data_IF_668666650404
#
_entry.id   IF_668666650404
#
_cell.length_a   1.000
_cell.length_b   1.000
_cell.length_c   1.000
_cell.angle_alpha   90.00
_cell.angle_beta   90.00
_cell.angle_gamma   90.00
#
_symmetry.space_group_name_H-M   'P 1'
#
loop_
_entity.id
_entity.type
_entity.pdbx_description
1 polymer ?
#
# COMPACT_ATOMS: atom_id res chain seq x y z
N UNK A 1 58.34 -15.40 2.82
CA UNK A 1 57.20 -16.36 3.10
C UNK A 1 55.86 -15.61 3.85
N UNK A 2 54.94 -14.80 3.42
CA UNK A 2 53.79 -14.34 4.31
C UNK A 2 52.60 -14.96 4.23
N UNK A 3 52.38 -15.63 5.10
CA UNK A 3 51.10 -16.46 5.50
C UNK A 3 50.16 -15.09 5.26
N UNK A 4 49.37 -15.36 4.09
CA UNK A 4 47.86 -14.07 4.59
C UNK A 4 47.26 -15.06 5.33
N UNK A 5 46.39 -14.69 6.99
CA UNK A 5 45.62 -15.51 7.47
C UNK A 5 44.58 -14.88 6.65
N UNK A 6 43.64 -15.50 6.17
CA UNK A 6 42.37 -15.78 5.53
C UNK A 6 41.23 -15.88 7.29
N UNK A 7 41.47 -14.29 7.58
CA UNK A 7 40.26 -14.74 9.08
C UNK A 7 38.95 -13.78 8.59
N UNK A 8 38.16 -15.56 7.17
CA UNK A 8 37.30 -15.16 7.29
C UNK A 8 36.39 -15.61 8.31
N UNK A 9 35.54 -14.51 9.24
CA UNK A 9 34.43 -14.75 10.25
C UNK A 9 33.51 -16.16 9.81
N UNK A 10 33.50 -17.04 10.69
CA UNK A 10 32.58 -17.59 10.02
C UNK A 10 30.85 -17.35 10.19
N UNK A 11 30.23 -17.81 8.67
CA UNK A 11 28.99 -16.64 8.87
C UNK A 11 28.23 -17.60 9.36
N UNK A 12 26.93 -16.60 10.56
CA UNK A 12 26.39 -17.51 11.11
C UNK A 12 25.23 -17.82 10.79
N UNK A 13 25.21 -19.35 9.96
CA UNK A 13 24.19 -19.55 9.16
C UNK A 13 22.50 -19.43 10.03
N UNK A 14 22.55 -19.70 11.27
CA UNK A 14 21.31 -20.16 11.51
C UNK A 14 20.49 -18.42 11.68
N UNK A 15 21.45 -17.56 11.54
CA UNK A 15 20.79 -16.11 11.54
C UNK A 15 20.13 -15.16 9.76
N UNK A 16 21.40 -16.12 9.08
CA UNK A 16 20.68 -16.48 8.07
C UNK A 16 19.60 -16.41 7.31
N UNK A 17 19.10 -17.72 7.95
CA UNK A 17 18.29 -19.11 7.98
C UNK A 17 17.35 -18.09 8.93
N UNK A 18 17.42 -17.79 9.88
CA UNK A 18 15.91 -16.80 10.41
C UNK A 18 15.46 -15.63 9.63
N UNK A 19 16.42 -14.93 9.13
CA UNK A 19 16.39 -13.71 8.25
C UNK A 19 15.15 -14.09 6.84
N UNK A 20 16.10 -15.40 6.45
CA UNK A 20 15.06 -15.77 4.98
C UNK A 20 13.16 -15.90 5.70
N UNK A 21 13.79 -16.80 6.62
CA UNK A 21 12.00 -17.12 7.10
C UNK A 21 11.58 -16.10 7.34
N UNK A 22 11.87 -14.83 8.35
CA UNK A 22 11.24 -14.22 8.85
C UNK A 22 10.95 -12.65 7.56
N UNK A 23 11.61 -12.80 6.44
CA UNK A 23 11.50 -11.87 4.83
C UNK A 23 10.57 -12.79 4.27
N UNK A 24 10.10 -14.44 4.61
CA UNK A 24 9.19 -14.95 4.38
C UNK A 24 7.97 -14.53 4.78
N UNK A 25 7.93 -14.84 5.87
CA UNK A 25 6.55 -14.31 6.41
C UNK A 25 6.08 -13.30 6.28
N UNK A 26 6.78 -12.24 6.39
CA UNK A 26 6.73 -10.60 6.04
C UNK A 26 5.91 -10.40 5.10
N UNK A 27 6.72 -11.08 3.80
CA UNK A 27 5.92 -10.37 2.61
C UNK A 27 4.78 -11.14 2.22
N UNK A 28 4.38 -12.17 2.66
CA UNK A 28 2.83 -12.97 2.69
C UNK A 28 1.61 -12.19 3.55
N UNK A 29 2.72 -11.52 4.80
CA UNK A 29 1.95 -10.47 5.32
C UNK A 29 1.50 -9.34 4.50
N UNK A 30 2.40 -9.20 3.69
CA UNK A 30 2.48 -7.69 3.24
C UNK A 30 1.42 -7.78 1.85
N UNK A 31 1.32 -9.07 1.37
CA UNK A 31 0.63 -9.18 0.13
C UNK A 31 -0.62 -9.27 0.30
N UNK A 32 -0.78 -10.84 1.71
CA UNK A 32 -2.60 -10.52 2.23
C UNK A 32 -3.31 -9.41 2.69
N UNK A 33 -2.17 -8.45 3.67
CA UNK A 33 -2.53 -6.73 3.63
C UNK A 33 -3.09 -6.33 2.18
N UNK A 34 -2.45 -6.03 1.76
CA UNK A 34 -2.02 -5.34 0.27
C UNK A 34 -3.25 -5.97 -0.64
N UNK A 35 -3.43 -7.13 -0.81
CA UNK A 35 -5.11 -7.67 -1.39
C UNK A 35 -6.03 -7.48 -0.57
N UNK A 36 -6.38 -7.54 0.62
CA UNK A 36 -7.45 -7.13 0.95
C UNK A 36 -7.93 -5.44 0.78
N UNK A 37 -6.77 -4.67 1.18
CA UNK A 37 -7.32 -3.23 0.69
C UNK A 37 -7.47 -2.78 -0.90
N UNK A 38 -6.69 -3.48 -1.75
CA UNK A 38 -6.69 -3.50 -2.71
C UNK A 38 -8.25 -4.18 -3.67
N UNK A 39 -8.67 -4.83 -2.89
CA UNK A 39 -9.79 -5.79 -2.94
C UNK A 39 -10.94 -5.17 -2.13
N UNK A 40 -10.76 -4.48 -1.42
CA UNK A 40 -11.65 -3.50 -0.09
C UNK A 40 -12.56 -2.13 -1.46
N UNK A 41 -10.66 -1.77 -1.94
CA UNK A 41 -10.89 -0.38 -2.63
C UNK A 41 -11.56 -0.90 -4.36
N UNK A 42 -11.54 -1.59 -4.50
CA UNK A 42 -12.21 -2.47 -5.95
C UNK A 42 -13.74 -2.66 -5.74
N UNK A 43 -14.49 -3.41 -4.76
CA UNK A 43 -15.33 -3.21 -3.74
C UNK A 43 -16.23 -2.14 -3.76
N UNK A 44 -15.48 -1.05 -3.69
CA UNK A 44 -15.85 0.67 -2.90
C UNK A 44 -16.16 1.22 -4.25
N UNK A 45 -15.26 1.11 -5.82
CA UNK A 45 -14.98 1.92 -6.65
C UNK A 45 -16.57 0.93 -7.71
N UNK A 46 -16.59 -0.17 -7.50
CA UNK A 46 -17.85 -1.36 -8.17
C UNK A 46 -18.97 -0.59 -7.81
N UNK A 47 -19.41 -0.78 -6.28
CA UNK A 47 -20.45 -1.13 -5.88
C UNK A 47 -20.92 -0.04 -5.40
N UNK A 48 -19.95 0.72 -4.18
CA UNK A 48 -20.42 1.06 -3.17
C UNK A 48 -20.64 2.72 -3.38
N UNK A 49 -19.62 3.29 -4.65
CA UNK A 49 -19.48 4.59 -5.44
C UNK A 49 -20.79 4.97 -6.19
N UNK A 50 -21.19 4.16 -6.74
CA UNK A 50 -22.33 4.41 -7.90
C UNK A 50 -23.89 4.57 -6.75
N UNK A 51 -23.45 3.55 -5.80
CA UNK A 51 -24.86 3.73 -4.56
C UNK A 51 -24.49 5.71 -4.04
N UNK A 52 -24.07 6.06 -3.58
CA UNK A 52 -23.50 7.64 -3.31
C UNK A 52 -23.37 8.51 -4.40
N UNK A 53 -23.00 8.04 -5.33
CA UNK A 53 -23.13 9.10 -6.09
C UNK A 53 -24.07 9.22 -7.78
N UNK A 54 -24.65 8.19 -7.25
CA UNK A 54 -26.24 8.80 -8.48
C UNK A 54 -27.18 7.99 -7.70
N UNK A 55 -28.62 8.89 -7.78
CA UNK A 55 -28.60 10.24 -8.36
C UNK A 55 -28.21 11.24 -7.96
N UNK A 56 -27.65 12.27 -8.00
CA UNK A 56 -26.73 13.36 -7.67
C UNK A 56 -28.26 14.60 -7.48
N UNK A 57 -28.10 15.65 -6.61
CA UNK A 57 -27.52 15.51 -5.29
C UNK A 57 -28.03 14.57 -4.24
N UNK A 58 -29.23 13.67 -4.72
CA UNK A 58 -30.03 13.37 -3.36
C UNK A 58 -29.31 11.88 -2.95
N UNK A 59 -28.64 10.94 -3.30
CA UNK A 59 -28.26 10.12 -3.28
C UNK A 59 -26.56 10.63 -1.86
N UNK A 60 -26.02 11.50 -2.23
CA UNK A 60 -24.75 12.10 -1.20
C UNK A 60 -25.42 12.53 0.17
N UNK A 61 -26.79 12.88 -0.26
CA UNK A 61 -27.39 13.71 1.30
C UNK A 61 -27.73 12.31 2.02
N UNK A 62 -28.22 11.21 0.95
CA UNK A 62 -29.04 10.18 2.10
C UNK A 62 -27.83 9.37 2.28
N UNK A 63 -26.61 9.24 1.61
CA UNK A 63 -25.39 8.57 1.89
C UNK A 63 -25.10 9.10 3.97
N UNK A 64 -24.09 10.44 3.18
CA UNK A 64 -23.21 11.00 4.25
C UNK A 64 -23.91 11.25 5.55
N UNK A 65 -25.28 11.47 5.23
CA UNK A 65 -26.14 11.61 6.23
C UNK A 65 -26.90 10.37 7.39
N UNK A 66 -26.55 8.96 6.69
CA UNK A 66 -26.79 7.91 7.24
C UNK A 66 -25.78 7.50 7.87
N UNK A 67 -25.00 8.40 9.38
CA UNK A 67 -23.87 8.44 10.10
C UNK A 67 -23.20 7.13 9.98
N UNK A 68 -23.69 5.87 10.48
CA UNK A 68 -23.41 4.81 10.04
C UNK A 68 -22.34 4.05 8.86
N UNK A 69 -22.86 4.05 7.58
CA UNK A 69 -22.16 3.88 6.85
C UNK A 69 -21.18 4.29 6.55
N UNK A 70 -20.69 6.02 6.64
CA UNK A 70 -19.63 6.58 6.72
C UNK A 70 -18.55 6.15 7.36
N UNK A 71 -19.01 5.61 9.10
CA UNK A 71 -17.92 5.35 10.26
C UNK A 71 -17.34 4.07 9.55
N UNK A 72 -18.49 3.23 9.17
CA UNK A 72 -17.45 1.62 8.74
C UNK A 72 -16.77 2.28 7.84
N UNK A 73 -16.91 2.96 6.52
CA UNK A 73 -15.72 2.95 5.76
C UNK A 73 -14.60 4.30 6.39
N UNK A 74 -14.45 4.79 7.23
CA UNK A 74 -13.09 5.55 8.26
C UNK A 74 -12.29 3.92 8.73
N UNK A 75 -13.22 3.45 9.03
CA UNK A 75 -13.34 2.55 9.90
C UNK A 75 -11.88 1.55 8.99
N UNK A 76 -12.53 1.45 8.02
CA UNK A 76 -11.99 0.21 6.92
C UNK A 76 -10.57 1.06 6.43
N UNK A 77 -10.82 2.43 6.27
CA UNK A 77 -9.85 3.05 4.94
C UNK A 77 -9.26 4.38 6.22
N UNK A 78 -9.07 4.09 7.41
CA UNK A 78 -8.54 5.25 8.12
C UNK A 78 -7.27 5.23 8.44
N UNK A 79 -6.86 5.79 9.53
CA UNK A 79 -5.21 5.76 9.67
C UNK A 79 -4.82 4.79 10.55
N UNK A 80 -5.32 4.02 11.15
CA UNK A 80 -4.86 2.74 12.10
C UNK A 80 -4.61 1.81 11.04
N UNK A 81 -5.40 1.67 10.49
CA UNK A 81 -5.16 0.67 8.95
C UNK A 81 -4.60 0.58 8.11
N UNK A 82 -3.91 1.83 7.80
CA UNK A 82 -2.68 2.38 6.74
C UNK A 82 -1.27 2.02 7.84
N UNK A 83 -1.28 2.10 8.59
CA UNK A 83 -0.03 1.44 9.27
C UNK A 83 -0.12 0.58 9.64
N UNK A 84 -1.12 -0.62 10.05
CA UNK A 84 -1.14 -2.27 9.72
C UNK A 84 -0.93 -2.49 8.40
N UNK A 85 -1.03 -2.03 7.45
CA UNK A 85 -0.98 -2.13 5.97
C UNK A 85 0.63 -2.04 5.64
N UNK A 86 0.96 -0.93 5.82
CA UNK A 86 2.58 -0.50 5.38
C UNK A 86 3.47 -1.36 6.26
N UNK A 87 3.23 -1.74 7.50
CA UNK A 87 4.17 -2.26 8.58
C UNK A 87 5.02 -3.29 7.93
N UNK A 88 4.29 -4.46 7.56
CA UNK A 88 4.91 -5.61 6.73
C UNK A 88 6.13 -5.25 5.41
N UNK A 89 5.14 -4.48 4.92
CA UNK A 89 6.53 -3.88 3.76
C UNK A 89 7.30 -3.33 4.07
N UNK A 90 7.62 -2.38 5.32
CA UNK A 90 8.66 -1.75 5.51
C UNK A 90 10.04 -2.75 6.50
N UNK A 91 9.09 -3.52 7.10
CA UNK A 91 10.06 -4.91 8.17
C UNK A 91 10.36 -5.65 6.68
N UNK A 92 9.38 -6.14 5.53
CA UNK A 92 10.44 -6.87 4.54
C UNK A 92 11.52 -6.00 3.94
N UNK A 93 11.08 -4.68 3.81
CA UNK A 93 12.43 -4.32 3.28
C UNK A 93 13.43 -4.13 4.02
N UNK A 94 13.36 -3.72 5.15
CA UNK A 94 14.67 -4.05 6.17
C UNK A 94 15.39 -5.45 6.21
N UNK A 95 14.42 -6.17 6.44
CA UNK A 95 15.00 -7.82 6.14
C UNK A 95 15.83 -8.13 4.88
N UNK A 96 15.02 -7.46 3.77
CA UNK A 96 15.38 -7.56 2.37
C UNK A 96 17.00 -6.80 2.02
N UNK A 97 17.41 -6.19 2.63
CA UNK A 97 18.08 -4.93 2.18
C UNK A 97 19.36 -4.98 2.22
N UNK A 98 19.83 -6.13 2.09
CA UNK A 98 21.23 -7.17 1.77
C UNK A 98 20.92 -7.23 0.34
N UNK A 99 19.77 -7.58 -0.60
CA UNK A 99 19.51 -7.98 -1.50
C UNK A 99 19.32 -7.12 -2.52
N UNK A 100 20.52 -6.50 -3.47
CA UNK A 100 20.03 -5.32 -4.15
C UNK A 100 18.35 -5.29 -4.76
N UNK A 101 18.15 -6.51 -4.85
CA UNK A 101 17.28 -6.91 -5.67
C UNK A 101 15.76 -6.69 -5.14
N UNK A 102 15.64 -7.57 -4.23
CA UNK A 102 14.79 -7.51 -3.20
C UNK A 102 14.77 -5.82 -2.50
N UNK A 103 15.34 -5.34 -1.78
CA UNK A 103 15.60 -3.87 -1.97
C UNK A 103 14.48 -2.80 -2.83
N UNK A 104 15.61 -3.36 -3.73
CA UNK A 104 14.67 -2.20 -5.12
C UNK A 104 13.36 -2.14 -5.45
N UNK A 105 12.57 -3.42 -5.42
CA UNK A 105 11.23 -3.98 -5.58
C UNK A 105 10.61 -3.39 -4.21
N UNK A 106 11.03 -3.37 -2.89
CA UNK A 106 10.41 -3.33 -1.76
C UNK A 106 10.38 -2.10 -1.73
N UNK A 107 11.19 -1.13 -2.16
CA UNK A 107 11.33 0.33 -2.11
C UNK A 107 10.52 1.01 -2.84
N UNK A 108 10.54 0.75 -4.13
CA UNK A 108 9.12 1.22 -5.14
C UNK A 108 7.86 0.67 -4.61
N UNK A 109 7.71 -0.60 -4.00
CA UNK A 109 6.08 -0.58 -3.12
C UNK A 109 6.31 0.10 -2.27
N UNK A 110 7.19 0.80 -1.16
CA UNK A 110 7.10 1.30 -0.13
C UNK A 110 6.69 2.53 -0.41
N UNK A 111 7.20 3.21 -1.41
CA UNK A 111 7.46 4.50 -1.60
C UNK A 111 6.18 4.95 -2.58
N UNK A 112 5.56 3.85 -3.23
CA UNK A 112 3.94 4.24 -4.42
C UNK A 112 3.02 3.99 -2.86
N UNK A 113 3.12 3.23 -2.15
CA UNK A 113 2.16 3.14 -0.76
C UNK A 113 2.29 4.55 0.32
N UNK A 114 3.47 5.06 0.55
CA UNK A 114 3.93 6.42 0.93
C UNK A 114 3.22 6.90 0.50
N UNK A 115 3.50 7.58 -1.08
CA UNK A 115 2.62 8.33 -1.76
C UNK A 115 1.49 8.24 -2.11
N UNK A 116 0.67 7.08 -1.93
CA UNK A 116 -0.76 6.75 -1.63
C UNK A 116 -1.58 7.35 -0.40
N UNK A 117 -0.54 6.96 0.32
CA UNK A 117 -1.18 7.32 1.86
C UNK A 117 -1.06 9.20 1.58
N UNK A 118 0.19 9.93 1.25
CA UNK A 118 0.22 11.50 1.37
C UNK A 118 -1.07 11.82 0.23
N UNK A 119 -1.26 10.97 -0.81
CA UNK A 119 -2.44 11.41 -1.44
C UNK A 119 -3.83 11.17 -1.03
N UNK A 120 -4.19 10.42 -0.16
CA UNK A 120 -5.51 10.40 0.82
C UNK A 120 -5.55 11.43 2.16
N UNK A 121 -3.82 12.02 2.67
CA UNK A 121 -4.60 12.75 3.35
C UNK A 121 -4.38 14.24 3.00
N UNK A 122 -4.05 14.76 1.54
CA UNK A 122 -3.90 16.00 1.42
C UNK A 122 -5.07 16.18 0.18
N UNK A 123 -5.32 15.47 -0.44
CA UNK A 123 -6.38 15.18 -1.74
C UNK A 123 -7.72 14.63 -0.78
N UNK A 124 -8.02 13.39 -0.54
CA UNK A 124 -8.87 12.44 -0.45
C UNK A 124 -9.83 13.19 0.61
N UNK A 125 -9.19 13.48 1.46
CA UNK A 125 -9.85 13.67 2.99
C UNK A 125 -10.21 15.20 3.03
N UNK A 126 -9.52 16.06 2.70
CA UNK A 126 -10.09 17.44 2.38
C UNK A 126 -11.26 17.26 1.22
N UNK A 127 -11.41 16.56 0.72
CA UNK A 127 -12.61 16.25 -0.12
C UNK A 127 -13.79 15.96 0.04
N UNK A 128 -13.81 14.90 0.94
CA UNK A 128 -14.69 13.88 2.20
C UNK A 128 -15.31 15.12 3.12
N UNK A 129 -14.43 15.76 3.83
CA UNK A 129 -14.85 16.93 4.90
C UNK A 129 -15.62 17.80 3.97
N UNK A 130 -15.21 18.44 2.69
CA UNK A 130 -16.28 19.24 1.85
C UNK A 130 -17.17 18.41 1.64
N UNK A 131 -17.60 17.45 1.30
CA UNK A 131 -18.78 16.86 0.57
C UNK A 131 -19.53 17.20 1.63
N UNK A 132 -19.23 16.40 3.13
CA UNK A 132 -20.19 16.23 4.03
C UNK A 132 -20.57 17.64 4.77
N UNK A 133 -20.19 18.74 4.62
CA UNK A 133 -20.34 19.75 5.10
C UNK A 133 -21.13 20.09 4.37
N UNK A 134 -21.23 20.28 2.88
CA UNK A 134 -22.08 21.30 1.88
C UNK A 134 -23.48 20.02 1.47
N UNK A 135 -23.36 18.58 1.98
CA UNK A 135 -24.38 18.02 1.53
C UNK A 135 -25.37 18.19 2.60
N UNK A 136 -24.84 18.62 3.75
CA UNK A 136 -26.34 19.35 4.87
C UNK A 136 -26.55 20.85 4.48
N UNK A 137 -25.69 21.81 3.79
CA UNK A 137 -25.93 23.21 3.61
C UNK A 137 -26.67 23.66 2.23
N UNK A 138 -27.20 23.01 1.38
CA UNK A 138 -28.34 23.67 0.88
C UNK A 138 -27.37 24.27 -0.46
N UNK A 139 -25.99 23.65 -1.07
CA UNK A 139 -25.33 23.85 -1.98
C UNK A 139 -26.22 23.03 -3.44
N UNK A 140 -25.25 24.35 -4.36
CA UNK A 140 -25.83 23.93 -5.77
C UNK A 140 -25.65 22.48 -6.08
N UNK A 141 -26.35 21.39 -7.37
CA UNK A 141 -26.30 20.26 -7.72
C UNK A 141 -24.87 20.03 -8.57
N UNK A 142 -24.45 21.55 -8.87
CA UNK A 142 -23.20 21.29 -9.85
C UNK A 142 -22.16 21.44 -9.07
N UNK A 143 -22.28 22.14 -7.76
CA UNK A 143 -20.90 22.20 -7.13
C UNK A 143 -21.03 20.96 -6.53
N UNK A 144 -22.03 20.05 -5.88
CA UNK A 144 -21.57 19.08 -5.50
C UNK A 144 -21.23 17.67 -6.25
N UNK A 145 -21.76 17.87 -7.93
CA UNK A 145 -21.43 16.75 -9.18
C UNK A 145 -20.07 16.94 -8.94
N UNK A 146 -19.07 18.43 -9.15
CA UNK A 146 -18.00 18.99 -9.00
C UNK A 146 -17.21 17.81 -7.84
N UNK A 147 -17.25 18.12 -6.71
CA UNK A 147 -16.64 17.37 -5.77
C UNK A 147 -16.31 16.51 -5.96
N UNK A 148 -17.74 15.43 -6.30
CA UNK A 148 -17.73 14.13 -6.77
C UNK A 148 -17.01 13.56 -7.63
N UNK A 149 -16.79 13.99 -8.82
CA UNK A 149 -16.19 13.76 -9.46
C UNK A 149 -14.57 14.27 -9.60
N UNK A 150 -14.64 15.15 -8.83
CA UNK A 150 -12.81 14.91 -8.34
C UNK A 150 -12.63 14.34 -7.67
N UNK A 151 -13.39 13.57 -6.17
CA UNK A 151 -12.77 12.83 -5.36
C UNK A 151 -12.91 11.29 -6.16
N UNK A 152 -13.89 10.95 -7.14
CA UNK A 152 -13.65 10.12 -8.19
C UNK A 152 -12.04 10.02 -8.81
N UNK A 153 -11.83 11.13 -9.23
CA UNK A 153 -10.41 11.52 -9.68
C UNK A 153 -9.39 10.58 -9.12
N UNK A 154 -9.31 11.55 -7.87
CA UNK A 154 -8.10 11.35 -6.79
C UNK A 154 -8.09 9.91 -6.11
N UNK A 155 -9.48 9.34 -6.01
CA UNK A 155 -9.21 7.86 -5.73
C UNK A 155 -9.07 6.76 -6.81
N UNK A 156 -9.62 7.07 -7.68
CA UNK A 156 -8.57 6.47 -9.06
C UNK A 156 -7.31 6.70 -9.22
N UNK A 157 -7.13 7.26 -9.29
CA UNK A 157 -5.44 7.99 -9.34
C UNK A 157 -4.63 7.58 -8.13
N UNK A 158 -5.10 7.46 -7.21
CA UNK A 158 -4.25 6.79 -5.73
C UNK A 158 -4.20 5.33 -5.80
N UNK A 159 -5.28 4.72 -6.18
CA UNK A 159 -5.68 3.00 -6.61
C UNK A 159 -4.86 2.64 -7.57
N UNK A 160 -4.01 3.65 -8.67
CA UNK A 160 -3.29 3.14 -9.48
C UNK A 160 -1.86 3.13 -9.11
N UNK A 161 -1.92 4.02 -8.35
CA UNK A 161 -0.46 4.32 -7.77
C UNK A 161 -0.26 3.11 -6.71
N UNK A 162 -1.09 2.80 -6.10
CA UNK A 162 -0.61 1.81 -4.59
C UNK A 162 -1.28 0.19 -5.58
N UNK A 163 -1.68 0.23 -6.32
CA UNK A 163 -1.95 -0.99 -7.77
C UNK A 163 -0.25 -1.06 -7.94
N UNK A 164 0.65 -0.44 -8.51
CA UNK A 164 1.58 -0.49 -9.10
C UNK A 164 2.38 -0.45 -7.85
N UNK A 165 2.38 -0.52 -7.28
CA UNK A 165 3.26 -1.14 -5.47
C UNK A 165 2.87 -2.82 -5.33
N UNK A 166 1.80 -3.05 -5.25
CA UNK A 166 1.64 -3.96 -5.33
C UNK A 166 1.68 -5.20 -5.93
N UNK A 167 2.21 -4.49 -7.66
CA UNK A 167 2.50 -5.46 -8.72
C UNK A 167 4.05 -5.47 -8.21
N UNK A 168 4.52 -4.92 -7.70
CA UNK A 168 5.96 -4.88 -7.65
C UNK A 168 6.58 -5.90 -5.94
N UNK A 169 5.46 -5.40 -5.54
CA UNK A 169 5.40 -6.60 -3.97
C UNK A 169 5.25 -8.30 -4.77
N UNK A 170 4.22 -8.24 -5.62
CA UNK A 170 4.34 -9.59 -5.98
C UNK A 170 5.13 -10.10 -6.83
N UNK A 171 5.66 -9.13 -7.47
CA UNK A 171 7.27 -9.40 -8.66
C UNK A 171 8.44 -9.86 -7.32
N UNK A 172 8.83 -9.27 -6.23
CA UNK A 172 9.42 -10.03 -4.89
C UNK A 172 9.41 -11.16 -4.69
N UNK A 173 8.41 -12.47 -4.58
CA UNK A 173 8.08 -13.38 -4.41
C UNK A 173 8.79 -14.26 -5.61
N UNK A 174 8.96 -13.44 -7.00
CA UNK A 174 9.61 -14.62 -7.77
C UNK A 174 11.33 -14.44 -7.68
N UNK A 175 12.21 -13.36 -7.09
CA UNK A 175 13.20 -12.88 -6.74
C UNK A 175 13.88 -14.68 -6.09
N UNK A 176 14.71 -15.38 -5.89
CA UNK A 176 15.66 -15.86 -4.80
C UNK A 176 15.91 -15.80 -3.61
N UNK A 177 15.17 -16.07 -2.71
CA UNK A 177 15.22 -16.08 -1.08
C UNK A 177 17.25 -16.00 -0.95
N UNK A 178 17.95 -16.19 -1.80
CA UNK A 178 19.03 -16.22 -1.22
C UNK A 178 19.80 -14.81 -1.25
N UNK A 179 19.66 -14.52 -0.15
CA UNK A 179 20.26 -13.19 0.43
C UNK A 179 21.80 -13.80 1.04
N UNK A 180 22.43 -14.79 0.48
CA UNK A 180 24.29 -14.92 0.05
C UNK A 180 24.30 -14.04 -0.90
N UNK A 181 25.53 -12.84 -0.23
CA UNK A 181 25.83 -12.30 -0.93
C UNK A 181 27.29 -13.19 -1.85
N UNK A 182 26.78 -14.32 -2.70
CA UNK A 182 28.08 -14.91 -3.20
C UNK A 182 28.36 -14.17 -4.58
N UNK A 183 29.50 -14.17 -4.37
CA UNK A 183 30.28 -13.29 -5.56
C UNK A 183 30.37 -13.85 -6.82
N UNK A 184 29.56 -13.27 -7.86
CA UNK A 184 29.37 -14.20 -9.37
C UNK A 184 30.70 -14.49 -10.00
N UNK A 185 31.65 -13.82 -9.82
CA UNK A 185 32.97 -13.81 -10.16
C UNK A 185 33.78 -14.98 -10.00
N UNK A 186 33.46 -16.02 -8.86
CA UNK A 186 33.83 -17.30 -9.10
C UNK A 186 33.64 -18.39 -9.62
N UNK A 187 32.67 -18.31 -10.60
CA UNK A 187 33.02 -19.58 -11.29
C UNK A 187 32.81 -19.66 -13.10
N UNK A 188 34.06 -19.20 -12.89
CA UNK A 188 34.89 -18.73 -14.30
C UNK A 188 35.63 -20.43 -14.30
N UNK A 189 35.31 -21.22 -15.24
CA UNK A 189 35.76 -22.70 -15.82
C UNK A 189 35.61 -22.96 -16.81
#
# INVERSE_FOLDING_TARGET
MLQASSNSQPVNWHIMILRQKLLTIFLWLAVINLSIWIGGTLFHMIVVLPIWSHPLPGSVKEFFGSTRAYEYLLDFYGPKWMVIRILPVIISLLLGWSSNRHRNFLLITTLTLALGIILTIIWVYPINEAIMAKAGEGSSPDEIKRMVSTWILADRVRFAIIFIGYFFLLWTFRLPLSLSNKNPDKFNY
#
